data_IF_503155556070
#
_entry.id   IF_503155556070
#
_cell.length_a   1.000
_cell.length_b   1.000
_cell.length_c   1.000
_cell.angle_alpha   90.00
_cell.angle_beta   90.00
_cell.angle_gamma   90.00
#
_symmetry.space_group_name_H-M   'P 1'
#
loop_
_entity.id
_entity.type
_entity.pdbx_description
1 polymer ?
#
# COMPACT_ATOMS: atom_id res chain seq x y z
N UNK A 1 12.97 -4.98 31.61
CA UNK A 1 12.75 -4.59 30.51
C UNK A 1 13.72 -4.74 29.68
N UNK A 2 14.23 -5.37 29.03
CA UNK A 2 15.72 -5.97 28.43
C UNK A 2 15.78 -4.48 26.79
N UNK A 3 16.78 -4.74 26.56
CA UNK A 3 17.22 -3.85 25.74
C UNK A 3 16.35 -3.76 24.46
N UNK A 4 16.33 -4.29 24.23
CA UNK A 4 15.18 -4.41 22.85
C UNK A 4 14.33 -3.97 22.66
N UNK A 5 13.23 -4.33 23.71
CA UNK A 5 11.92 -3.61 24.19
C UNK A 5 11.94 -2.47 24.35
N UNK A 6 12.99 -1.64 25.30
CA UNK A 6 13.64 -0.51 25.57
C UNK A 6 13.87 0.61 23.59
N UNK A 7 14.17 0.06 22.99
CA UNK A 7 14.56 0.27 21.75
C UNK A 7 13.08 -0.35 20.99
N UNK A 8 12.17 -0.99 21.23
CA UNK A 8 11.21 -0.91 20.34
C UNK A 8 10.15 0.03 21.07
N UNK A 9 10.16 0.32 22.35
CA UNK A 9 9.48 1.63 22.85
C UNK A 9 9.54 2.77 22.36
N UNK A 10 10.80 3.32 22.46
CA UNK A 10 11.66 4.13 21.89
C UNK A 10 11.07 4.90 20.21
N UNK A 11 11.00 3.48 19.38
CA UNK A 11 10.87 3.96 18.01
C UNK A 11 9.27 3.68 17.81
N UNK A 12 8.67 2.98 18.85
CA UNK A 12 7.38 3.14 18.41
C UNK A 12 6.91 4.20 19.31
N UNK A 13 6.68 5.34 20.71
CA UNK A 13 6.25 6.19 21.31
C UNK A 13 6.76 7.52 20.96
N UNK A 14 8.26 7.50 21.12
CA UNK A 14 9.14 8.67 20.65
C UNK A 14 9.26 8.75 18.71
N UNK A 15 9.65 8.00 18.23
CA UNK A 15 9.69 8.07 16.97
C UNK A 15 8.35 7.98 16.12
N UNK A 16 7.69 7.25 16.57
CA UNK A 16 6.26 7.58 16.32
C UNK A 16 6.51 6.60 14.55
N UNK A 17 7.27 5.26 14.64
CA UNK A 17 7.03 4.65 13.34
C UNK A 17 5.83 3.86 13.42
N UNK A 18 5.55 3.15 12.14
CA UNK A 18 4.25 3.00 12.34
C UNK A 18 4.53 1.32 12.34
N UNK A 19 3.33 1.02 13.01
CA UNK A 19 2.98 -0.74 13.33
C UNK A 19 3.95 -1.89 13.02
N UNK A 20 3.70 -1.44 11.36
CA UNK A 20 4.04 -2.27 10.25
C UNK A 20 6.08 -2.28 10.45
N UNK A 21 6.22 -1.24 10.80
CA UNK A 21 8.12 -0.97 10.80
C UNK A 21 8.30 -1.40 12.22
N UNK A 22 7.53 -0.91 13.26
CA UNK A 22 8.08 -1.45 14.28
C UNK A 22 8.02 -3.10 14.74
N UNK A 23 6.72 -3.48 13.87
CA UNK A 23 6.91 -5.44 13.95
C UNK A 23 8.19 -5.80 13.21
N UNK A 24 8.50 -5.09 12.02
CA UNK A 24 9.79 -5.99 11.35
C UNK A 24 10.90 -5.47 12.13
N UNK A 25 11.11 -4.54 12.96
CA UNK A 25 12.42 -3.93 13.71
C UNK A 25 12.47 -4.91 14.95
N UNK A 26 11.48 -5.16 15.77
CA UNK A 26 11.17 -6.50 16.76
C UNK A 26 11.40 -7.59 16.18
N UNK A 27 10.73 -8.37 15.18
CA UNK A 27 11.39 -9.04 14.28
C UNK A 27 12.92 -9.73 13.58
N UNK A 28 13.00 -8.62 13.04
CA UNK A 28 14.88 -8.28 12.59
C UNK A 28 15.46 -8.55 14.58
N UNK A 29 15.50 -8.14 15.22
CA UNK A 29 16.04 -7.96 16.29
C UNK A 29 15.88 -9.22 17.15
N UNK A 30 14.95 -9.75 17.15
CA UNK A 30 14.88 -11.21 17.77
C UNK A 30 15.41 -12.11 17.03
N UNK A 31 15.29 -12.23 15.99
CA UNK A 31 16.36 -12.79 15.01
C UNK A 31 17.92 -12.57 15.04
N UNK A 32 18.06 -11.63 15.28
CA UNK A 32 19.88 -11.44 15.75
C UNK A 32 20.00 -11.86 17.13
N UNK A 33 19.03 -11.90 18.02
CA UNK A 33 19.24 -12.20 19.58
C UNK A 33 19.50 -13.72 19.54
N UNK A 34 18.24 -14.42 18.70
CA UNK A 34 18.23 -15.86 18.82
C UNK A 34 19.58 -16.67 18.10
N UNK A 35 20.56 -15.76 16.84
CA UNK A 35 21.58 -16.12 16.61
C UNK A 35 22.59 -16.08 17.55
N UNK A 36 22.94 -14.95 18.32
CA UNK A 36 24.01 -14.56 19.05
C UNK A 36 23.67 -15.67 20.32
N UNK A 37 22.99 -16.33 20.76
CA UNK A 37 22.54 -17.08 21.82
C UNK A 37 22.68 -18.34 21.43
N UNK A 38 22.62 -19.02 20.27
CA UNK A 38 23.07 -20.33 19.68
C UNK A 38 24.63 -20.40 19.67
N UNK A 39 25.24 -19.09 19.16
CA UNK A 39 26.92 -19.17 18.73
C UNK A 39 27.47 -19.34 20.67
N UNK A 40 27.20 -18.49 21.56
CA UNK A 40 27.32 -18.86 22.53
C UNK A 40 27.50 -20.24 22.92
N UNK A 41 26.26 -21.09 23.27
CA UNK A 41 25.99 -21.98 23.41
C UNK A 41 26.65 -23.59 22.87
N UNK A 42 27.29 -23.04 21.73
CA UNK A 42 28.50 -23.99 21.21
C UNK A 42 29.71 -23.58 21.42
N UNK A 43 30.30 -22.50 21.84
CA UNK A 43 31.17 -21.85 22.22
C UNK A 43 31.72 -22.62 24.08
N UNK A 44 30.91 -22.55 24.65
CA UNK A 44 30.93 -23.39 26.11
C UNK A 44 30.69 -24.45 26.55
N UNK A 45 31.49 -25.75 26.19
CA UNK A 45 31.70 -27.01 26.18
C UNK A 45 31.86 -27.58 28.04
N UNK A 46 31.82 -26.55 28.35
CA UNK A 46 31.62 -26.15 29.94
C UNK A 46 30.81 -26.03 30.92
N UNK A 47 29.78 -26.94 31.46
CA UNK A 47 28.83 -26.73 32.69
C UNK A 47 28.98 -25.40 33.09
N UNK A 48 27.73 -24.88 32.32
CA UNK A 48 26.71 -24.17 33.12
C UNK A 48 25.30 -23.80 32.57
N UNK A 49 24.95 -25.00 31.96
CA UNK A 49 23.84 -25.02 31.43
C UNK A 49 22.24 -25.19 31.93
N UNK A 50 22.29 -24.56 33.54
CA UNK A 50 21.60 -24.19 34.34
C UNK A 50 20.98 -22.81 34.85
N UNK A 51 20.54 -22.04 34.75
CA UNK A 51 19.68 -20.85 35.07
C UNK A 51 20.22 -19.71 34.95
N UNK A 52 20.47 -19.37 33.06
CA UNK A 52 20.15 -17.74 33.70
C UNK A 52 18.97 -17.49 33.18
N UNK A 53 17.66 -17.40 33.61
CA UNK A 53 16.30 -16.67 33.38
C UNK A 53 16.49 -15.37 34.02
N UNK A 54 17.76 -14.62 33.86
CA UNK A 54 17.54 -13.00 34.13
C UNK A 54 17.31 -12.26 32.53
N UNK A 55 16.65 -11.46 32.89
CA UNK A 55 16.95 -10.43 31.39
C UNK A 55 18.40 -10.14 31.25
N UNK A 56 19.20 -9.81 32.73
CA UNK A 56 20.08 -9.08 32.68
C UNK A 56 21.17 -9.90 31.40
N UNK A 57 21.45 -11.31 32.11
CA UNK A 57 22.22 -12.39 31.49
C UNK A 57 21.76 -11.60 29.82
N UNK A 58 20.79 -11.75 29.70
CA UNK A 58 20.35 -11.95 27.70
C UNK A 58 20.85 -10.29 27.28
N UNK A 59 20.90 -9.31 28.02
CA UNK A 59 21.30 -8.21 27.83
C UNK A 59 22.79 -8.33 27.32
N UNK A 60 23.83 -8.80 28.53
CA UNK A 60 24.81 -8.61 28.31
C UNK A 60 25.60 -9.34 27.56
N UNK A 61 24.91 -10.70 26.79
CA UNK A 61 24.89 -11.59 25.44
C UNK A 61 24.74 -10.74 24.26
N UNK A 62 23.49 -9.89 24.20
CA UNK A 62 23.61 -9.14 23.05
C UNK A 62 24.23 -8.36 22.86
N UNK A 63 24.77 -7.05 23.95
CA UNK A 63 25.92 -5.96 23.71
C UNK A 63 27.29 -6.82 23.19
N UNK A 64 27.64 -8.21 24.00
CA UNK A 64 29.04 -8.65 23.52
C UNK A 64 28.71 -9.07 21.58
N UNK A 65 27.69 -9.43 20.99
CA UNK A 65 27.65 -10.26 20.43
C UNK A 65 27.03 -8.74 19.48
N UNK A 66 27.64 -7.76 19.39
CA UNK A 66 27.40 -6.14 19.13
C UNK A 66 28.89 -6.32 18.53
N UNK A 67 29.45 -6.82 17.66
CA UNK A 67 30.57 -6.70 16.61
C UNK A 67 30.89 -7.09 15.98
N UNK A 68 31.88 -6.61 14.88
CA UNK A 68 31.97 -6.76 13.53
C UNK A 68 31.93 -8.00 12.71
N UNK A 69 32.49 -8.94 13.96
CA UNK A 69 32.45 -10.51 13.32
C UNK A 69 31.59 -11.09 13.79
N UNK A 70 30.84 -10.94 15.02
CA UNK A 70 29.22 -11.84 14.90
C UNK A 70 28.42 -10.99 14.09
N UNK A 71 28.02 -9.69 13.55
CA UNK A 71 27.13 -9.46 12.83
C UNK A 71 27.97 -9.65 11.33
N UNK A 72 28.99 -10.27 11.30
CA UNK A 72 29.31 -11.26 9.83
C UNK A 72 28.82 -12.67 9.89
N UNK A 73 28.79 -12.71 10.85
CA UNK A 73 28.79 -14.38 11.03
C UNK A 73 26.70 -14.12 10.94
N UNK A 74 26.01 -13.83 11.45
CA UNK A 74 24.61 -13.62 11.44
C UNK A 74 24.02 -13.21 9.94
N UNK A 75 25.14 -12.43 9.12
CA UNK A 75 24.49 -12.16 7.61
C UNK A 75 25.29 -13.13 6.95
N UNK A 76 26.27 -14.03 7.16
CA UNK A 76 26.50 -15.22 6.43
C UNK A 76 25.20 -16.19 7.02
N UNK A 77 24.90 -16.22 8.40
CA UNK A 77 23.97 -17.45 8.91
C UNK A 77 22.43 -16.76 7.72
N UNK A 78 22.12 -16.21 7.81
CA UNK A 78 20.92 -15.28 6.93
C UNK A 78 20.89 -15.70 5.57
N UNK A 79 21.77 -15.36 5.02
CA UNK A 79 21.92 -15.87 3.34
C UNK A 79 22.05 -17.47 3.06
N UNK A 80 22.84 -18.16 3.97
CA UNK A 80 23.35 -19.58 3.34
C UNK A 80 22.52 -20.58 4.32
N UNK A 81 21.75 -20.15 5.52
CA UNK A 81 21.03 -21.14 6.17
C UNK A 81 19.75 -20.59 6.61
N UNK A 82 19.27 -19.71 6.42
CA UNK A 82 18.18 -19.07 6.08
C UNK A 82 17.43 -18.64 5.00
N UNK A 83 18.26 -18.87 3.88
CA UNK A 83 18.16 -18.37 2.10
C UNK A 83 17.60 -16.74 1.98
N UNK A 84 17.73 -16.12 2.90
CA UNK A 84 17.04 -14.69 2.90
C UNK A 84 17.95 -14.34 1.88
N UNK A 85 16.67 -13.15 1.24
CA UNK A 85 17.31 -12.47 -0.18
C UNK A 85 18.69 -11.30 0.69
N UNK A 86 19.45 -10.80 -0.23
CA UNK A 86 20.62 -9.88 0.40
C UNK A 86 19.77 -8.44 0.34
N UNK A 87 18.55 -7.90 -0.17
CA UNK A 87 17.79 -7.23 0.30
C UNK A 87 17.23 -7.16 1.72
N UNK A 88 16.54 -7.97 2.14
CA UNK A 88 16.25 -8.58 3.55
C UNK A 88 17.54 -8.27 4.32
N UNK A 89 18.52 -9.15 4.15
CA UNK A 89 19.77 -9.16 5.08
C UNK A 89 19.87 -7.61 4.96
N UNK A 90 20.00 -6.49 3.80
CA UNK A 90 20.07 -5.25 4.14
C UNK A 90 19.02 -4.56 4.91
N UNK A 91 17.79 -4.83 5.20
CA UNK A 91 17.07 -4.23 5.92
C UNK A 91 17.34 -4.69 7.73
N UNK A 92 17.72 -6.25 7.79
CA UNK A 92 18.28 -6.85 8.72
C UNK A 92 19.42 -6.03 9.50
N UNK A 93 20.45 -5.79 8.71
CA UNK A 93 21.67 -4.84 9.04
C UNK A 93 21.34 -3.15 9.71
N UNK A 94 20.46 -2.97 8.36
CA UNK A 94 19.82 -1.00 9.11
C UNK A 94 19.54 -1.05 10.66
N UNK A 95 18.27 -2.47 10.39
CA UNK A 95 17.76 -2.15 11.82
C UNK A 95 18.44 -2.36 13.22
N UNK A 96 19.58 -3.22 13.27
CA UNK A 96 20.52 -3.23 13.85
C UNK A 96 21.55 -1.91 14.04
N UNK A 97 21.95 -1.45 12.40
CA UNK A 97 22.57 0.03 13.06
C UNK A 97 21.88 1.29 13.08
N UNK A 98 20.75 1.28 13.28
CA UNK A 98 19.25 1.66 14.04
C UNK A 98 19.57 1.06 15.74
N UNK A 99 19.59 0.11 15.89
CA UNK A 99 19.69 -0.36 17.18
C UNK A 99 20.85 -0.13 18.12
N UNK A 100 22.18 0.01 17.33
CA UNK A 100 23.28 0.19 18.05
C UNK A 100 23.48 1.66 18.27
N UNK A 101 22.61 2.81 16.85
CA UNK A 101 22.20 4.36 17.72
C UNK A 101 21.93 4.62 18.63
N UNK A 102 20.69 4.29 18.88
CA UNK A 102 19.93 3.76 19.93
C UNK A 102 21.13 3.64 21.50
N UNK A 103 22.03 2.92 21.70
CA UNK A 103 22.62 1.93 22.24
C UNK A 103 23.57 3.08 23.02
N UNK A 104 24.05 3.99 21.98
CA UNK A 104 25.52 5.02 22.13
C UNK A 104 24.65 6.27 22.35
N UNK A 105 23.34 6.33 21.95
CA UNK A 105 22.64 7.38 22.86
C UNK A 105 22.46 7.26 24.47
N UNK A 106 22.48 5.72 24.55
CA UNK A 106 22.24 5.51 26.04
C UNK A 106 23.65 5.33 26.82
N UNK A 107 24.49 5.67 25.84
CA UNK A 107 26.32 5.45 26.48
C UNK A 107 26.62 4.29 26.94
N UNK A 108 25.64 2.75 26.02
CA UNK A 108 25.88 1.62 26.67
C UNK A 108 26.59 0.99 25.45
N UNK A 109 27.17 1.42 24.22
CA UNK A 109 28.17 1.51 23.07
C UNK A 109 28.70 2.28 22.96
N UNK A 110 30.22 2.63 22.42
CA UNK A 110 31.19 3.62 22.08
C UNK A 110 31.06 4.06 20.39
N UNK A 111 30.72 2.93 19.82
CA UNK A 111 30.44 2.95 18.22
C UNK A 111 29.81 2.27 17.72
N UNK A 112 29.26 2.36 16.34
CA UNK A 112 28.64 1.36 15.70
C UNK A 112 29.41 0.18 14.84
N UNK A 113 29.17 -1.19 15.15
CA UNK A 113 29.90 -2.14 14.29
C UNK A 113 29.29 -2.12 13.27
N UNK A 114 28.44 -2.53 13.50
CA UNK A 114 27.27 -2.78 11.79
C UNK A 114 28.03 -1.82 10.40
N UNK A 115 28.86 -0.81 11.03
CA UNK A 115 29.49 -0.06 9.56
C UNK A 115 30.44 -0.46 9.09
N UNK A 116 31.41 -1.36 10.11
CA UNK A 116 32.44 -2.41 9.59
C UNK A 116 32.29 -3.43 8.65
N UNK A 117 30.67 -3.65 8.51
CA UNK A 117 30.46 -4.91 8.18
C UNK A 117 30.20 -4.08 6.19
N UNK A 118 30.80 -5.20 5.47
CA UNK A 118 30.31 -4.83 3.97
C UNK A 118 28.78 -5.73 3.56
N UNK A 119 27.92 -4.65 3.39
CA UNK A 119 26.44 -5.21 3.09
C UNK A 119 26.69 -5.53 1.43
N UNK A 120 25.59 -7.12 1.39
CA UNK A 120 25.49 -7.77 0.06
C UNK A 120 25.24 -6.96 -0.94
N UNK A 121 25.58 -7.06 -2.11
CA UNK A 121 25.32 -6.30 -3.57
C UNK A 121 23.65 -6.99 -3.54
N UNK A 122 22.96 -6.05 -3.89
CA UNK A 122 21.33 -6.28 -4.05
C UNK A 122 21.68 -5.47 -5.25
N UNK A 123 20.91 -6.36 -6.71
CA UNK A 123 21.00 -6.43 -7.74
C UNK A 123 19.71 -5.33 -8.36
N UNK A 124 20.51 -4.29 -9.07
CA UNK A 124 19.54 -3.16 -9.33
C UNK A 124 18.83 -3.82 -10.61
N UNK A 125 17.95 -3.90 -10.45
CA UNK A 125 16.85 -4.08 -11.04
C UNK A 125 15.99 -2.96 -11.87
N UNK A 126 15.98 -3.09 -13.40
CA UNK A 126 15.03 -1.87 -14.08
C UNK A 126 13.76 -1.52 -13.62
N UNK A 127 13.33 -0.40 -13.47
CA UNK A 127 12.04 -0.21 -13.07
C UNK A 127 11.19 -1.21 -14.15
N UNK A 128 9.93 -1.90 -14.01
CA UNK A 128 9.44 -2.58 -14.94
C UNK A 128 8.25 -1.54 -15.00
N UNK A 129 7.67 -1.51 -15.65
CA UNK A 129 6.21 -0.79 -16.51
C UNK A 129 5.76 -0.96 -17.45
N UNK A 130 4.76 -1.11 -17.73
CA UNK A 130 3.63 -1.63 -18.97
C UNK A 130 3.84 -0.97 -20.21
N UNK A 131 3.52 -0.81 -21.31
CA UNK A 131 3.64 -0.40 -22.41
C UNK A 131 2.23 0.57 -22.36
N UNK A 132 2.13 1.85 -23.15
CA UNK A 132 0.77 2.61 -23.06
C UNK A 132 0.03 1.45 -24.09
N UNK A 133 0.19 0.94 -25.16
CA UNK A 133 -0.52 0.05 -26.10
C UNK A 133 -1.25 -1.22 -25.29
N UNK A 134 -0.85 -1.74 -24.32
CA UNK A 134 -1.34 -2.78 -23.18
C UNK A 134 -1.99 -2.25 -22.44
N UNK A 135 -2.11 -1.12 -21.54
CA UNK A 135 -2.94 -0.65 -20.78
C UNK A 135 -4.29 -0.16 -21.96
N UNK A 136 -4.15 0.47 -23.06
CA UNK A 136 -5.07 0.78 -23.95
C UNK A 136 -5.94 -0.34 -24.26
N UNK A 137 -5.14 -1.25 -24.58
CA UNK A 137 -5.80 -2.39 -25.17
C UNK A 137 -6.84 -3.56 -23.88
N UNK A 138 -6.09 -3.22 -22.78
CA UNK A 138 -6.84 -4.05 -21.66
C UNK A 138 -8.33 -2.94 -21.72
N UNK A 139 -7.83 -1.94 -21.46
CA UNK A 139 -9.06 -0.82 -21.10
C UNK A 139 -10.64 -1.24 -22.02
N UNK A 140 -10.06 -1.12 -23.69
CA UNK A 140 -11.18 -1.17 -24.47
C UNK A 140 -11.33 -2.61 -24.63
N UNK A 141 -10.86 -3.75 -24.04
CA UNK A 141 -11.61 -5.33 -24.04
C UNK A 141 -12.54 -5.19 -22.74
N UNK A 142 -11.99 -4.14 -21.56
CA UNK A 142 -12.88 -4.25 -20.40
C UNK A 142 -13.74 -3.24 -20.64
N UNK A 143 -14.07 -2.51 -21.49
CA UNK A 143 -15.22 -1.62 -21.66
C UNK A 143 -16.65 -1.87 -21.26
N UNK A 144 -16.87 -3.04 -21.86
CA UNK A 144 -18.12 -3.68 -21.82
C UNK A 144 -18.55 -3.91 -20.51
N UNK A 145 -17.92 -4.06 -18.74
CA UNK A 145 -17.74 -3.82 -17.67
C UNK A 145 -18.29 -2.44 -16.96
N UNK A 146 -18.44 -1.54 -17.79
CA UNK A 146 -18.98 0.00 -17.44
C UNK A 146 -19.62 0.62 -18.53
N UNK A 147 -20.33 -0.28 -19.11
CA UNK A 147 -21.36 -0.06 -20.19
C UNK A 147 -22.78 -0.05 -19.41
N UNK A 148 -23.56 0.46 -19.79
CA UNK A 148 -25.51 0.56 -19.64
C UNK A 148 -25.76 -0.89 -19.68
N UNK A 149 -25.44 -1.36 -20.42
CA UNK A 149 -25.97 -2.74 -21.02
C UNK A 149 -25.51 -3.85 -19.47
N UNK A 150 -24.00 -3.56 -19.59
CA UNK A 150 -23.53 -4.46 -18.27
C UNK A 150 -24.47 -4.28 -17.06
N UNK A 151 -24.89 -2.89 -16.79
CA UNK A 151 -25.03 -2.40 -15.49
C UNK A 151 -26.70 -2.89 -15.79
N UNK A 152 -27.63 -2.59 -16.34
CA UNK A 152 -29.00 -3.57 -16.57
C UNK A 152 -28.73 -4.94 -16.92
N UNK A 153 -27.87 -5.91 -16.48
CA UNK A 153 -27.68 -6.85 -16.66
C UNK A 153 -27.36 -7.19 -15.44
N UNK A 154 -26.57 -6.52 -14.49
CA UNK A 154 -26.10 -6.81 -13.19
C UNK A 154 -27.45 -6.46 -12.03
N UNK A 155 -27.92 -5.55 -12.64
CA UNK A 155 -29.20 -5.16 -11.93
C UNK A 155 -30.17 -5.47 -12.23
N UNK A 156 -30.64 -6.43 -12.72
CA UNK A 156 -31.50 -7.40 -13.05
C UNK A 156 -31.36 -9.14 -12.13
N UNK A 157 -30.49 -9.11 -11.39
CA UNK A 157 -30.06 -10.09 -10.76
C UNK A 157 -28.63 -10.01 -10.10
N UNK A 158 -28.58 -9.16 -9.03
CA UNK A 158 -27.05 -8.76 -8.51
C UNK A 158 -27.02 -9.91 -7.67
N UNK A 159 -27.93 -10.67 -7.09
CA UNK A 159 -27.63 -11.74 -5.97
C UNK A 159 -26.92 -13.21 -6.91
N UNK A 160 -27.03 -13.67 -8.08
CA UNK A 160 -26.59 -14.68 -8.86
C UNK A 160 -24.75 -14.28 -9.01
N UNK A 161 -24.70 -15.49 -9.58
CA UNK A 161 -23.44 -16.23 -9.88
C UNK A 161 -23.00 -14.65 -11.13
N UNK A 162 -23.96 -14.54 -11.91
CA UNK A 162 -23.63 -13.45 -12.94
C UNK A 162 -23.78 -12.18 -12.86
N UNK A 163 -24.44 -11.51 -11.56
CA UNK A 163 -24.30 -10.58 -10.91
C UNK A 163 -23.07 -10.57 -10.19
N UNK A 164 -22.36 -11.12 -9.06
CA UNK A 164 -21.36 -11.77 -8.75
C UNK A 164 -20.00 -11.53 -9.49
N UNK A 165 -19.90 -11.73 -10.68
CA UNK A 165 -19.10 -11.81 -11.90
C UNK A 165 -18.79 -10.25 -12.39
N UNK A 166 -20.06 -10.05 -12.79
CA UNK A 166 -20.41 -8.51 -13.24
C UNK A 166 -19.68 -7.62 -12.42
N UNK A 167 -19.70 -7.73 -11.26
CA UNK A 167 -19.56 -6.61 -9.61
C UNK A 167 -18.12 -7.06 -9.90
N UNK A 168 -17.53 -8.19 -9.55
CA UNK A 168 -16.01 -8.02 -9.15
C UNK A 168 -15.42 -7.98 -10.66
N UNK A 169 -15.79 -7.98 -11.67
CA UNK A 169 -15.13 -7.34 -12.80
C UNK A 169 -14.79 -5.96 -12.97
N UNK A 170 -16.38 -5.20 -12.75
CA UNK A 170 -16.09 -3.85 -12.62
C UNK A 170 -15.42 -3.15 -11.62
N UNK A 171 -15.45 -4.26 -10.31
CA UNK A 171 -14.53 -3.83 -9.08
C UNK A 171 -12.94 -3.90 -9.57
N UNK A 172 -12.43 -4.87 -10.47
CA UNK A 172 -11.38 -5.04 -10.60
C UNK A 172 -10.64 -4.37 -11.74
N UNK A 173 -11.60 -3.75 -13.04
CA UNK A 173 -11.48 -2.82 -13.97
C UNK A 173 -11.19 -1.47 -13.14
N UNK A 174 -12.52 -1.08 -12.42
CA UNK A 174 -11.95 0.14 -11.86
C UNK A 174 -10.58 0.31 -11.04
N UNK A 175 -10.30 -0.51 -10.09
CA UNK A 175 -8.90 -0.94 -9.25
C UNK A 175 -7.84 -1.19 -10.74
N UNK A 176 -7.73 -1.24 -11.33
CA UNK A 176 -6.84 -1.08 -12.56
C UNK A 176 -6.67 0.63 -13.24
N UNK A 177 -8.05 0.93 -13.59
CA UNK A 177 -8.16 2.41 -13.52
C UNK A 177 -7.59 3.55 -12.46
N UNK A 178 -7.95 3.08 -11.01
CA UNK A 178 -7.44 3.71 -10.52
C UNK A 178 -5.89 4.24 -10.09
N UNK A 179 -5.19 3.14 -10.40
CA UNK A 179 -3.97 2.70 -10.10
C UNK A 179 -3.30 3.69 -10.87
N UNK A 180 -3.72 3.10 -12.31
CA UNK A 180 -3.85 3.90 -13.89
C UNK A 180 -3.36 5.33 -13.88
N UNK A 181 -4.86 5.78 -13.66
CA UNK A 181 -5.25 6.85 -13.73
C UNK A 181 -4.33 7.99 -13.08
N UNK A 182 -4.70 7.56 -11.29
CA UNK A 182 -4.93 8.71 -10.27
C UNK A 182 -2.99 8.10 -9.92
N UNK A 183 -2.38 7.00 -10.33
CA UNK A 183 -1.06 6.69 -9.92
C UNK A 183 -0.78 6.44 -8.13
N UNK A 184 -1.86 5.75 -7.33
CA UNK A 184 -1.81 5.50 -6.36
C UNK A 184 -0.98 4.47 -5.75
N UNK A 185 -0.62 4.61 -4.35
CA UNK A 185 -0.31 3.78 -3.53
C UNK A 185 -1.33 2.57 -3.45
N UNK A 186 -0.87 1.21 -3.21
CA UNK A 186 -2.10 0.51 -2.73
C UNK A 186 -2.62 0.79 -1.15
N UNK A 187 -1.78 1.46 -0.29
CA UNK A 187 -2.59 1.85 1.13
C UNK A 187 -3.52 2.93 0.75
N UNK A 188 -3.40 3.96 -0.20
CA UNK A 188 -3.73 5.15 -0.54
C UNK A 188 -5.16 4.46 -0.90
N UNK A 189 -5.25 3.71 -1.86
CA UNK A 189 -6.59 3.48 -3.14
C UNK A 189 -7.38 2.56 -1.69
N UNK A 190 -6.56 1.68 -0.72
CA UNK A 190 -7.47 0.94 0.37
C UNK A 190 -8.38 1.60 1.45
N UNK A 191 -7.35 3.04 1.32
CA UNK A 191 -7.72 4.60 2.81
C UNK A 191 -9.10 5.11 2.09
N UNK A 192 -9.45 5.30 0.48
CA UNK A 192 -10.08 5.82 0.03
C UNK A 192 -11.64 5.78 0.95
N UNK A 193 -12.08 7.28 0.92
CA UNK A 193 -13.93 6.94 1.40
C UNK A 193 -14.38 7.95 0.48
N UNK A 194 -16.03 7.33 0.80
CA UNK A 194 -16.85 8.47 -0.41
C UNK A 194 -16.30 10.36 -0.45
N UNK A 195 -16.12 10.54 0.47
CA UNK A 195 -15.83 12.36 0.52
C UNK A 195 -14.77 12.35 -0.22
N UNK A 196 -13.33 11.40 -0.44
CA UNK A 196 -11.91 11.91 -1.16
C UNK A 196 -12.53 11.62 -2.67
N UNK A 197 -13.34 11.76 -3.07
CA UNK A 197 -13.77 12.05 -4.76
C UNK A 197 -14.91 13.19 -4.54
N UNK A 198 -14.10 14.43 -5.14
CA UNK A 198 -14.64 15.50 -5.40
C UNK A 198 -15.42 15.49 -7.16
N UNK A 199 -16.67 15.52 -7.27
CA UNK A 199 -17.06 15.33 -8.85
C UNK A 199 -16.89 16.56 -9.37
N UNK A 200 -17.27 17.57 -8.99
CA UNK A 200 -17.77 18.93 -8.98
C UNK A 200 -16.81 19.65 -9.46
N UNK A 201 -15.44 19.82 -8.61
CA UNK A 201 -14.02 19.49 -8.56
C UNK A 201 -13.66 19.19 -9.77
N UNK A 202 -13.82 17.80 -10.02
CA UNK A 202 -13.26 16.77 -10.56
C UNK A 202 -11.39 16.67 -10.12
N UNK A 203 -11.38 16.42 -8.45
CA UNK A 203 -10.40 16.09 -7.90
C UNK A 203 -10.81 15.09 -6.86
N UNK A 204 -9.41 14.37 -6.70
CA UNK A 204 -9.66 13.24 -5.36
C UNK A 204 -8.58 13.54 -4.38
N UNK A 205 -8.81 13.49 -3.23
CA UNK A 205 -8.07 13.79 -2.26
C UNK A 205 -7.34 12.73 -1.57
N UNK A 206 -6.13 12.57 -1.56
CA UNK A 206 -5.23 11.22 -1.33
C UNK A 206 -4.29 11.34 0.20
N UNK A 207 -5.05 10.55 1.38
CA UNK A 207 -3.96 10.98 2.13
C UNK A 207 -3.00 10.30 2.12
N UNK A 208 -2.02 10.53 2.04
CA UNK A 208 -0.15 9.98 2.56
C UNK A 208 0.37 9.55 3.76
N UNK A 209 1.70 9.00 3.50
CA UNK A 209 2.13 9.06 4.86
C UNK A 209 2.71 10.07 5.52
N UNK A 210 2.48 10.11 6.78
CA UNK A 210 2.91 11.29 7.71
C UNK A 210 2.03 12.69 7.54
N UNK A 211 0.78 11.91 7.18
CA UNK A 211 -0.77 12.61 6.93
C UNK A 211 -0.74 13.84 6.31
N UNK A 212 -0.14 13.47 4.98
CA UNK A 212 0.26 14.79 3.94
C UNK A 212 -1.01 14.52 3.37
N UNK A 213 -1.55 15.43 2.69
CA UNK A 213 -2.98 15.03 1.48
C UNK A 213 -2.46 15.66 0.57
N UNK A 214 -2.96 15.15 -0.71
CA UNK A 214 -3.10 16.08 -1.98
C UNK A 214 -4.00 15.52 -2.50
N UNK A 215 -4.59 16.62 -3.71
CA UNK A 215 -5.49 16.09 -5.02
C UNK A 215 -5.06 16.36 -6.13
N UNK A 216 -5.58 15.01 -6.35
CA UNK A 216 -5.39 14.32 -8.03
C UNK A 216 -6.52 14.79 -8.86
N UNK A 217 -5.98 15.53 -10.22
CA UNK A 217 -7.80 15.77 -10.85
C UNK A 217 -7.69 14.24 -11.48
N UNK A 218 -9.20 14.60 -11.65
CA UNK A 218 -9.72 13.52 -12.05
C UNK A 218 -10.59 13.15 -13.44
N UNK A 219 -10.00 12.55 -14.32
CA UNK A 219 -10.53 12.45 -15.81
C UNK A 219 -11.98 12.21 -15.91
N UNK A 220 -12.68 12.63 -16.88
CA UNK A 220 -14.16 12.18 -16.65
C UNK A 220 -14.53 10.91 -17.31
N UNK A 221 -13.82 10.04 -17.99
CA UNK A 221 -13.86 8.91 -18.06
C UNK A 221 -13.56 7.95 -16.86
N UNK A 222 -12.75 8.79 -15.79
CA UNK A 222 -12.65 8.00 -14.65
C UNK A 222 -13.79 8.49 -13.61
N UNK A 223 -14.08 9.30 -14.26
CA UNK A 223 -15.22 9.56 -12.77
C UNK A 223 -16.33 9.13 -13.36
N UNK A 224 -16.55 8.85 -14.26
CA UNK A 224 -17.73 7.92 -14.96
C UNK A 224 -17.90 6.60 -14.82
N UNK A 225 -16.40 5.97 -14.69
CA UNK A 225 -16.52 4.48 -14.06
C UNK A 225 -16.45 4.13 -12.27
N UNK A 226 -16.35 5.46 -11.68
CA UNK A 226 -16.28 5.74 -10.45
C UNK A 226 -18.25 5.76 -9.92
N UNK A 227 -18.83 6.79 -10.47
CA UNK A 227 -20.16 6.57 -10.66
C UNK A 227 -21.05 5.41 -10.65
N UNK A 228 -20.79 4.71 -12.00
CA UNK A 228 -21.24 3.50 -12.55
C UNK A 228 -20.92 2.69 -11.52
N UNK A 229 -19.44 2.06 -10.51
CA UNK A 229 -19.23 1.38 -9.84
C UNK A 229 -20.03 1.32 -8.19
N UNK A 230 -20.26 2.74 -7.91
CA UNK A 230 -21.09 3.30 -6.98
C UNK A 230 -22.51 2.79 -7.11
N UNK A 231 -23.20 3.11 -7.94
CA UNK A 231 -24.46 2.79 -8.26
C UNK A 231 -24.56 0.94 -8.56
N UNK A 232 -23.78 0.40 -9.06
CA UNK A 232 -23.76 -1.46 -8.80
C UNK A 232 -23.36 -1.60 -7.17
N UNK A 233 -22.33 -0.85 -6.74
CA UNK A 233 -22.25 -1.09 -4.99
C UNK A 233 -23.49 -1.02 -4.03
N UNK A 234 -24.37 0.41 -4.32
CA UNK A 234 -25.48 0.48 -3.91
C UNK A 234 -26.79 -0.32 -4.28
N UNK A 235 -27.11 -0.84 -5.06
CA UNK A 235 -28.12 -1.99 -5.62
C UNK A 235 -27.06 -3.17 -4.45
N UNK A 236 -26.09 -3.30 -3.92
CA UNK A 236 -25.39 -4.53 -3.35
C UNK A 236 -26.12 -4.67 -2.23
N UNK A 237 -25.29 -3.36 -1.49
CA UNK A 237 -25.36 -2.87 -0.18
C UNK A 237 -27.31 -2.71 -0.12
N UNK A 238 -28.05 -2.05 -0.81
CA UNK A 238 -29.06 -2.14 -0.02
C UNK A 238 -30.11 -3.30 -0.17
N UNK A 239 -30.05 -4.25 -1.16
CA UNK A 239 -30.38 -5.60 -0.92
C UNK A 239 -30.07 -6.45 0.17
N UNK A 240 -28.75 -5.77 0.83
CA UNK A 240 -28.38 -6.72 2.05
C UNK A 240 -29.03 -6.09 3.39
N UNK A 241 -29.09 -4.90 2.96
CA UNK A 241 -30.06 -4.01 3.95
C UNK A 241 -31.78 -4.75 4.55
N UNK A 242 -32.07 -5.24 3.29
CA UNK A 242 -33.53 -5.85 3.66
C UNK A 242 -33.19 -7.08 4.26
N UNK A 243 -32.37 -7.89 3.48
CA UNK A 243 -32.10 -9.59 4.29
C UNK A 243 -31.84 -9.13 6.33
N UNK A 244 -31.27 -8.31 6.55
CA UNK A 244 -31.14 -8.07 7.88
C UNK A 244 -31.50 -6.86 8.74
N UNK A 245 -33.05 -6.71 7.82
CA UNK A 245 -34.28 -6.00 8.89
C UNK A 245 -34.89 -6.98 9.86
N UNK A 246 -35.29 -6.98 11.12
CA UNK A 246 -36.28 -7.98 11.64
C UNK A 246 -37.76 -6.86 11.27
N UNK A 247 -38.53 -8.40 10.40
CA UNK A 247 -39.89 -7.83 9.97
C UNK A 247 -40.73 -7.10 10.67
N UNK A 248 -39.91 -6.87 12.47
CA UNK A 248 -41.04 -5.90 13.29
C UNK A 248 -40.38 -4.47 12.67
N UNK A 249 -39.81 -3.76 12.15
CA UNK A 249 -39.52 -2.31 11.64
C UNK A 249 -39.43 -2.09 10.71
N UNK A 250 -40.51 -2.78 9.48
CA UNK A 250 -40.25 -2.29 7.73
C UNK A 250 -41.50 -1.59 7.69
N UNK A 251 -41.71 -0.72 8.82
CA UNK A 251 -43.27 0.49 8.21
C UNK A 251 -42.61 1.51 9.05
N UNK A 252 -41.60 2.55 7.84
CA UNK A 252 -41.94 4.03 7.88
C UNK A 252 -40.58 4.29 7.38
N UNK A 253 -39.43 3.94 6.91
CA UNK A 253 -38.48 4.85 5.96
C UNK A 253 -38.34 4.06 4.87
N UNK A 254 -39.11 4.24 3.56
CA UNK A 254 -38.76 4.27 2.37
C UNK A 254 -38.49 5.51 2.21
N UNK A 255 -37.48 5.57 2.46
CA UNK A 255 -36.51 7.08 2.21
C UNK A 255 -36.36 7.13 0.84
N UNK A 256 -37.28 7.97 0.29
CA UNK A 256 -36.92 8.29 -1.47
C UNK A 256 -35.59 8.66 -1.49
N UNK A 257 -34.78 7.93 -2.83
CA UNK A 257 -33.40 8.35 -2.86
C UNK A 257 -32.92 9.35 -3.21
N UNK A 258 -32.60 10.19 -2.10
CA UNK A 258 -31.87 11.95 -2.43
C UNK A 258 -30.72 11.85 -2.78
N UNK A 259 -29.96 11.86 -4.16
CA UNK A 259 -29.20 11.89 -4.80
C UNK A 259 -28.80 13.83 -4.41
N UNK A 260 -27.71 13.62 -3.78
CA UNK A 260 -26.81 14.87 -3.01
C UNK A 260 -26.13 14.91 -4.21
N UNK A 261 -25.40 15.59 -5.19
CA UNK A 261 -24.29 15.24 -6.22
C UNK A 261 -24.15 14.23 -6.59
N UNK A 262 -25.32 13.09 -7.33
CA UNK A 262 -24.54 11.70 -7.85
C UNK A 262 -24.34 11.03 -6.77
N UNK A 263 -24.45 11.37 -5.08
CA UNK A 263 -23.84 10.11 -4.80
C UNK A 263 -25.10 9.37 -3.48
N UNK A 264 -24.52 8.07 -3.72
CA UNK A 264 -26.18 7.43 -3.40
C UNK A 264 -26.30 7.37 -1.27
N UNK A 265 -27.32 7.86 -1.36
CA UNK A 265 -27.66 8.53 0.29
C UNK A 265 -27.45 7.19 1.64
N UNK A 266 -27.06 6.06 0.93
CA UNK A 266 -26.75 4.92 1.62
C UNK A 266 -25.20 4.69 2.29
N UNK A 267 -24.48 5.74 1.84
CA UNK A 267 -23.15 6.06 1.93
C UNK A 267 -22.93 7.19 2.69
N UNK A 268 -22.30 7.05 3.99
CA UNK A 268 -21.66 8.44 4.82
C UNK A 268 -20.27 8.30 4.20
N UNK A 269 -19.93 9.83 4.23
CA UNK A 269 -18.68 10.76 3.76
C UNK A 269 -17.86 9.84 4.32
N UNK A 270 -17.29 9.07 5.50
CA UNK A 270 -16.72 8.47 6.19
C UNK A 270 -16.10 6.55 5.96
N UNK A 271 -17.40 6.35 4.94
CA UNK A 271 -17.58 4.68 4.27
C UNK A 271 -16.33 4.40 3.22
N UNK A 272 -15.41 3.34 3.48
CA UNK A 272 -14.82 3.28 2.19
C UNK A 272 -15.34 2.97 0.32
N UNK A 273 -14.63 4.10 -0.01
CA UNK A 273 -15.12 4.17 -1.61
C UNK A 273 -15.23 2.97 -2.03
N UNK A 274 -14.58 1.89 -1.79
CA UNK A 274 -14.44 0.71 -2.88
C UNK A 274 -14.69 -0.49 -1.59
N UNK A 275 -16.04 -1.60 -1.85
CA UNK A 275 -16.44 -2.79 -1.04
C UNK A 275 -15.83 -3.90 -1.74
N UNK A 276 -15.73 -4.77 -1.29
CA UNK A 276 -16.06 -6.52 -2.19
C UNK A 276 -17.24 -6.97 -2.05
N UNK A 277 -17.27 -7.57 -3.10
CA UNK A 277 -18.49 -8.24 -3.40
C UNK A 277 -19.55 -8.87 -1.89
N UNK A 278 -18.51 -9.07 -1.29
CA UNK A 278 -19.31 -9.58 0.48
C UNK A 278 -19.48 -8.28 1.26
N UNK A 279 -19.33 -7.00 0.63
CA UNK A 279 -19.54 -5.67 1.18
C UNK A 279 -18.61 -4.87 2.14
N UNK A 280 -17.37 -5.81 2.12
CA UNK A 280 -16.26 -5.33 3.13
C UNK A 280 -15.49 -4.46 2.55
N UNK A 281 -14.49 -3.50 3.37
CA UNK A 281 -13.93 -2.82 2.85
C UNK A 281 -12.28 -3.51 1.72
N UNK A 282 -11.65 -3.00 1.24
CA UNK A 282 -10.79 -3.59 0.72
C UNK A 282 -9.27 -3.57 1.38
N UNK A 283 -9.02 -4.82 1.15
CA UNK A 283 -7.78 -5.34 1.73
C UNK A 283 -6.40 -5.45 1.15
N UNK A 284 -5.38 -4.89 1.81
CA UNK A 284 -3.77 -5.52 1.18
C UNK A 284 -3.36 -6.38 -0.36
N UNK A 285 -3.83 -8.12 0.55
CA UNK A 285 -4.26 -9.17 -0.21
C UNK A 285 -5.32 -9.31 -1.40
N UNK A 286 -6.07 -8.84 -1.19
CA UNK A 286 -7.35 -8.84 -2.00
C UNK A 286 -6.89 -7.81 -3.55
N UNK A 287 -6.16 -6.26 -3.05
CA UNK A 287 -5.90 -5.69 -3.76
C UNK A 287 -4.78 -6.72 -5.01
N UNK A 288 -3.69 -6.83 -4.78
CA UNK A 288 -2.75 -7.48 -5.13
C UNK A 288 -3.07 -8.85 -5.65
N UNK A 289 -3.69 -9.87 -5.22
CA UNK A 289 -4.61 -10.61 -5.77
C UNK A 289 -5.33 -10.09 -7.72
N UNK A 290 -6.03 -9.03 -7.10
CA UNK A 290 -6.96 -8.51 -8.20
C UNK A 290 -5.92 -8.25 -9.12
N UNK A 291 -5.22 -7.31 -8.87
CA UNK A 291 -4.10 -6.81 -10.06
C UNK A 291 -3.25 -8.13 -10.48
N UNK A 292 -3.05 -8.84 -9.80
CA UNK A 292 -2.44 -10.05 -10.23
C UNK A 292 -2.89 -10.76 -11.29
N UNK A 293 -3.91 -11.14 -11.13
CA UNK A 293 -5.44 -11.95 -11.89
C UNK A 293 -6.04 -11.04 -13.16
N UNK A 294 -6.04 -10.22 -12.92
CA UNK A 294 -6.64 -9.18 -13.98
C UNK A 294 -5.80 -9.15 -15.11
N UNK A 295 -4.71 -8.50 -14.55
CA UNK A 295 -3.59 -8.18 -15.65
C UNK A 295 -2.90 -9.57 -16.24
N UNK A 296 -3.09 -10.63 -15.50
CA UNK A 296 -2.38 -12.04 -15.68
C UNK A 296 -3.37 -12.67 -16.93
N UNK A 297 -4.64 -12.32 -17.25
CA UNK A 297 -4.69 -12.55 -18.20
C UNK A 297 -4.98 -12.14 -19.93
N UNK A 298 -4.13 -10.94 -19.71
CA UNK A 298 -4.09 -10.20 -20.78
C UNK A 298 -2.71 -10.41 -21.35
N UNK A 299 -2.59 -10.51 -22.82
CA UNK A 299 -1.31 -10.25 -23.60
C UNK A 299 -0.48 -8.97 -22.93
N UNK A 300 0.65 -8.46 -23.03
CA UNK A 300 1.31 -7.10 -23.37
C UNK A 300 1.62 -7.19 -21.68
N UNK A 301 1.49 -7.48 -20.81
CA UNK A 301 1.47 -8.01 -19.17
C UNK A 301 2.67 -8.53 -18.68
N UNK A 302 3.54 -8.31 -19.46
CA UNK A 302 5.10 -9.07 -18.82
C UNK A 302 5.72 -8.74 -17.36
N UNK A 303 6.60 -9.39 -16.78
CA UNK A 303 7.08 -9.51 -15.52
C UNK A 303 5.87 -9.84 -14.63
N UNK A 304 6.39 -8.70 -13.06
CA UNK A 304 5.35 -8.66 -11.91
C UNK A 304 4.32 -7.41 -12.17
N UNK A 305 2.84 -8.44 -11.90
CA UNK A 305 2.13 -7.76 -11.89
C UNK A 305 1.71 -7.12 -10.30
N UNK A 306 1.68 -5.62 -10.48
CA UNK A 306 1.59 -5.04 -9.13
C UNK A 306 0.96 -3.74 -9.16
N UNK A 307 0.34 -3.02 -8.28
CA UNK A 307 0.07 -1.66 -8.41
C UNK A 307 1.34 -0.76 -8.16
N UNK A 308 2.51 -0.98 -7.82
CA UNK A 308 3.74 -0.48 -8.10
C UNK A 308 4.26 0.08 -9.38
N UNK A 309 4.07 -1.09 -10.11
CA UNK A 309 4.07 -1.16 -11.48
C UNK A 309 3.16 -0.47 -12.40
N UNK A 310 1.91 -0.44 -11.68
CA UNK A 310 0.53 0.12 -12.94
C UNK A 310 1.31 1.50 -12.30
N UNK A 311 1.52 2.43 -11.18
CA UNK A 311 2.11 3.53 -10.48
C UNK A 311 3.54 4.16 -11.57
N UNK A 312 4.19 3.27 -11.82
CA UNK A 312 5.25 3.40 -12.20
C UNK A 312 5.14 3.62 -14.10
N UNK A 313 3.97 3.00 -14.62
CA UNK A 313 3.55 3.31 -16.18
C UNK A 313 3.43 4.01 -16.28
N UNK A 314 1.82 4.19 -14.88
CA UNK A 314 1.49 6.08 -14.96
C UNK A 314 3.04 7.51 -14.94
N UNK A 315 3.27 7.09 -14.23
CA UNK A 315 4.51 8.11 -14.19
C UNK A 315 5.79 8.43 -15.51
N UNK A 316 6.35 6.98 -16.12
CA UNK A 316 6.76 6.89 -17.67
C UNK A 316 6.11 7.27 -18.72
N UNK A 317 4.54 7.48 -18.59
CA UNK A 317 3.62 7.81 -19.93
C UNK A 317 3.86 9.00 -19.72
N UNK A 318 3.30 9.64 -18.35
CA UNK A 318 3.15 11.23 -18.34
C UNK A 318 4.68 11.75 -18.94
N UNK A 319 5.91 11.16 -18.30
CA UNK A 319 6.70 11.75 -18.79
C UNK A 319 7.28 11.65 -20.11
N UNK A 320 7.06 10.93 -21.31
CA UNK A 320 7.13 10.53 -22.58
C UNK A 320 6.13 11.23 -23.39
N UNK A 321 5.07 12.10 -22.73
CA UNK A 321 3.85 12.90 -23.04
C UNK A 321 4.86 14.19 -22.36
N UNK A 322 5.76 14.74 -22.45
CA UNK A 322 6.18 15.63 -22.06
C UNK A 322 6.26 16.42 -20.73
N UNK A 323 5.53 15.95 -19.95
CA UNK A 323 4.94 16.39 -18.26
C UNK A 323 6.68 17.04 -17.73
N UNK A 324 6.71 17.75 -17.25
CA UNK A 324 7.68 18.04 -16.20
C UNK A 324 7.48 17.22 -15.18
N UNK A 325 8.68 16.44 -14.68
CA UNK A 325 9.24 15.81 -13.85
C UNK A 325 8.94 16.08 -12.19
N UNK A 326 8.56 17.72 -11.50
CA UNK A 326 8.12 18.05 -10.27
C UNK A 326 6.44 17.54 -11.06
N UNK A 327 5.63 18.29 -11.56
CA UNK A 327 4.11 18.16 -11.50
C UNK A 327 4.21 16.45 -11.31
N UNK A 328 4.88 15.52 -12.20
CA UNK A 328 4.68 13.84 -12.11
C UNK A 328 5.19 13.87 -10.14
N UNK A 329 6.07 14.18 -9.79
CA UNK A 329 6.26 14.09 -8.77
C UNK A 329 5.37 14.70 -7.25
N UNK A 330 4.61 15.42 -7.64
CA UNK A 330 3.96 16.08 -6.82
C UNK A 330 2.27 15.45 -7.29
N UNK A 331 1.71 15.04 -8.46
CA UNK A 331 0.72 14.33 -8.22
C UNK A 331 1.34 12.74 -7.71
N UNK A 332 1.86 12.17 -7.98
CA UNK A 332 2.50 10.90 -7.05
C UNK A 332 2.97 11.42 -5.65
N UNK A 333 3.06 12.28 -5.17
CA UNK A 333 3.51 12.62 -4.12
C UNK A 333 4.61 11.62 -2.76
N UNK A 334 5.83 12.35 -4.00
CA UNK A 334 6.92 11.58 -3.67
C UNK A 334 7.90 12.70 -2.51
N UNK A 335 8.16 12.33 -1.03
CA UNK A 335 8.35 12.84 -0.47
C UNK A 335 9.91 13.24 -0.24
N UNK A 336 10.29 13.87 -1.04
CA UNK A 336 11.76 14.41 -1.28
C UNK A 336 12.05 15.62 -1.56
N UNK A 337 12.14 16.55 -0.55
CA UNK A 337 12.24 18.06 -0.75
C UNK A 337 11.07 18.73 -0.72
N UNK A 338 11.83 19.59 0.52
CA UNK A 338 10.28 21.27 0.75
C UNK A 338 8.64 20.69 1.14
N UNK A 339 8.76 20.79 2.79
CA UNK A 339 7.59 21.97 3.23
C UNK A 339 6.18 21.65 2.78
N UNK A 340 5.74 21.67 3.47
CA UNK A 340 4.24 21.85 3.23
C UNK A 340 3.52 22.86 2.16
N UNK A 341 3.75 22.55 0.91
CA UNK A 341 3.12 23.59 0.06
C UNK A 341 1.53 23.46 0.11
N UNK A 342 1.23 23.79 1.10
CA UNK A 342 -0.28 24.71 0.75
C UNK A 342 -0.78 24.61 -0.48
N UNK A 343 -1.68 23.48 -1.17
CA UNK A 343 -2.00 23.55 -2.03
C UNK A 343 -3.01 24.55 -2.41
N UNK A 344 -2.41 26.24 -3.33
CA UNK A 344 -2.90 27.16 -3.26
C UNK A 344 -3.88 26.70 -5.01
N UNK A 345 -4.84 27.24 -5.11
CA UNK A 345 -6.27 26.69 -6.32
C UNK A 345 -5.47 26.96 -7.56
N UNK A 346 -4.09 27.98 -7.51
CA UNK A 346 -2.87 27.88 -9.22
C UNK A 346 -2.68 26.54 -8.57
N UNK A 347 -2.41 25.81 -7.80
CA UNK A 347 -1.30 24.43 -8.39
C UNK A 347 -2.21 23.27 -8.82
N UNK A 348 -3.58 23.44 -8.29
CA UNK A 348 -4.29 22.39 -8.66
C UNK A 348 -4.84 22.64 -10.46
N UNK A 349 -5.45 23.95 -10.70
CA UNK A 349 -5.40 24.28 -12.36
C UNK A 349 -4.15 23.86 -13.02
N UNK A 350 -3.29 24.07 -12.74
CA UNK A 350 -2.17 23.98 -13.37
C UNK A 350 -1.84 22.55 -13.44
N UNK A 351 -1.72 21.64 -12.37
CA UNK A 351 -2.25 19.90 -12.29
C UNK A 351 -2.98 19.46 -13.64
N UNK A 352 -4.24 19.49 -13.37
CA UNK A 352 -5.36 19.76 -14.58
C UNK A 352 -4.48 20.14 -15.77
N UNK A 353 -4.03 20.98 -16.33
CA UNK A 353 -3.99 21.22 -17.71
C UNK A 353 -2.89 20.37 -17.89
N UNK A 354 -1.63 20.40 -17.16
CA UNK A 354 -0.51 19.12 -17.48
C UNK A 354 -1.54 17.21 -17.47
N UNK A 355 -2.37 17.26 -17.03
CA UNK A 355 -2.77 15.89 -16.50
C UNK A 355 -3.96 16.13 -18.22
N UNK A 356 -4.62 17.09 -18.29
CA UNK A 356 -5.30 17.25 -19.69
C UNK A 356 -4.33 16.62 -21.01
N UNK A 357 -3.22 17.50 -20.70
CA UNK A 357 -2.06 17.38 -22.12
C UNK A 357 -1.91 16.64 -21.94
N UNK A 358 -1.12 15.37 -21.29
CA UNK A 358 -0.33 14.37 -20.88
C UNK A 358 -0.98 13.23 -20.57
N UNK A 359 -1.66 13.27 -20.51
CA UNK A 359 -2.66 11.57 -19.15
C UNK A 359 -3.33 11.70 -20.03
N UNK A 360 -2.56 9.77 -20.61
CA UNK A 360 -3.33 9.48 -21.98
C UNK A 360 -5.01 8.85 -21.93
N UNK A 361 -5.22 8.77 -20.38
CA UNK A 361 -6.85 8.91 -20.38
C UNK A 361 -7.65 9.59 -20.65
N UNK A 362 -6.88 11.12 -20.14
CA UNK A 362 -7.87 12.31 -20.10
C UNK A 362 -7.75 13.06 -21.80
N UNK A 363 -7.74 12.66 -22.67
CA UNK A 363 -7.52 13.01 -23.91
C UNK A 363 -8.27 12.03 -25.23
N UNK A 364 -8.80 11.24 -24.09
CA UNK A 364 -9.98 10.12 -24.80
C UNK A 364 -11.45 10.71 -24.37
#
# INVERSE_FOLDING_TARGET
MNLIDRYIHYVRDIRRYSPRTVSTYEDSLKSFSAFAFKDQACSDQTSLAQTCSDEACSDEVLLSALNPSEIRGYEVHLLDVEKVTPRSVNLHLSVLSGFCRFLIKEALLKSNPVRLVHRPKVEKRLPEFYRQDSMDAYFEKTAYYVSDEAMTIYLHDVQSDTGKKMYERRLARLIISMFYGLGLRRSELIGLQISSVDFSRKVVTVHGKGNKTRAIPLADSLAAEIRMYLKAAEALVGLRAVDHVPMSRAVDHVSVSRTIDHVPVFWTPGEPLLLTYTGRALYPVYVDRVVKTELGGFEGFTGRKSPHVLRHSIATSLLNEGAQLNSIKEMLGHSSLAATQVYTHNSITKLQQVYRTAHPRAKK
#
